data_IF_278728786379
#
_entry.id   IF_278728786379
#
_cell.length_a   1.000
_cell.length_b   1.000
_cell.length_c   1.000
_cell.angle_alpha   90.00
_cell.angle_beta   90.00
_cell.angle_gamma   90.00
#
_symmetry.space_group_name_H-M   'P 1'
#
loop_
_entity.id
_entity.type
_entity.pdbx_description
1 polymer ?
#
# COMPACT_ATOMS: atom_id res chain seq x y z
N UNK A 1 58.32 -56.13 25.35
CA UNK A 1 58.46 -55.30 24.64
C UNK A 1 57.27 -54.92 24.20
N UNK A 2 56.02 -54.41 24.14
CA UNK A 2 54.69 -54.46 23.67
C UNK A 2 54.41 -53.48 22.43
N UNK A 3 53.78 -54.25 21.56
CA UNK A 3 53.24 -53.09 20.11
C UNK A 3 52.27 -52.34 20.52
N UNK A 4 52.62 -51.14 20.39
CA UNK A 4 51.23 -50.22 20.56
C UNK A 4 50.65 -49.99 19.28
N UNK A 5 48.76 -49.88 19.42
CA UNK A 5 48.13 -50.84 18.56
C UNK A 5 47.59 -48.45 18.12
N UNK A 6 48.47 -48.82 16.85
CA UNK A 6 48.06 -47.53 15.88
C UNK A 6 46.20 -47.38 15.23
N UNK A 7 45.40 -47.43 16.28
CA UNK A 7 44.14 -47.29 15.75
C UNK A 7 44.06 -46.17 14.58
N UNK A 8 43.73 -46.79 13.20
CA UNK A 8 43.98 -46.04 11.96
C UNK A 8 42.32 -44.86 11.93
N UNK A 9 42.28 -43.79 12.27
CA UNK A 9 41.79 -42.82 12.08
C UNK A 9 41.33 -43.00 10.81
N UNK A 10 39.70 -43.80 10.59
CA UNK A 10 38.97 -43.17 8.98
C UNK A 10 38.82 -42.03 9.06
N UNK A 11 39.64 -41.40 7.77
CA UNK A 11 39.27 -40.37 7.44
C UNK A 11 37.95 -40.55 6.11
N UNK A 12 37.08 -39.96 7.45
CA UNK A 12 35.35 -39.67 6.93
C UNK A 12 35.78 -38.09 5.74
N UNK A 13 36.70 -39.02 4.29
CA UNK A 13 36.15 -38.05 3.05
C UNK A 13 34.55 -37.74 3.00
N UNK A 14 34.57 -36.64 2.99
CA UNK A 14 33.12 -36.05 2.20
C UNK A 14 32.92 -36.94 0.87
N UNK A 15 31.48 -37.73 1.02
CA UNK A 15 31.29 -38.18 -0.90
C UNK A 15 30.51 -37.09 -1.39
N UNK A 16 30.93 -37.31 -2.59
CA UNK A 16 30.16 -36.75 -3.90
C UNK A 16 28.52 -36.43 -3.66
N UNK A 17 28.09 -37.52 -2.89
CA UNK A 17 26.45 -37.52 -2.65
C UNK A 17 25.93 -36.53 -1.39
N UNK A 18 27.21 -36.11 -0.74
CA UNK A 18 27.06 -35.58 0.45
C UNK A 18 27.21 -33.78 -0.21
N UNK A 19 28.16 -33.79 -0.99
CA UNK A 19 28.03 -32.49 -1.40
C UNK A 19 26.87 -32.49 -2.49
N UNK A 20 26.59 -32.97 -3.21
CA UNK A 20 25.31 -32.93 -4.08
C UNK A 20 23.76 -32.60 -3.40
N UNK A 21 23.92 -33.17 -1.97
CA UNK A 21 22.73 -33.36 -1.18
C UNK A 21 22.75 -31.97 -0.46
N UNK A 22 23.96 -31.21 -0.46
CA UNK A 22 24.20 -29.91 0.51
C UNK A 22 24.05 -29.10 -0.05
N UNK A 23 23.99 -29.08 -1.86
CA UNK A 23 23.93 -28.14 -2.93
C UNK A 23 22.29 -28.14 -3.02
N UNK A 24 21.79 -29.04 -3.52
CA UNK A 24 20.13 -29.28 -3.16
C UNK A 24 19.55 -28.74 -2.06
N UNK A 25 19.91 -29.10 -0.97
CA UNK A 25 19.22 -28.44 0.19
C UNK A 25 19.52 -27.01 0.12
N UNK A 26 20.80 -26.16 0.30
CA UNK A 26 21.08 -25.04 0.28
C UNK A 26 20.37 -24.25 -1.08
N UNK A 27 20.10 -24.55 -2.01
CA UNK A 27 19.54 -23.84 -3.09
C UNK A 27 17.56 -24.08 -3.17
N UNK A 28 17.03 -24.97 -2.55
CA UNK A 28 16.10 -25.05 -1.76
C UNK A 28 15.86 -23.97 -0.75
N UNK A 29 16.62 -23.82 0.16
CA UNK A 29 17.08 -22.69 0.79
C UNK A 29 16.83 -21.56 0.20
N UNK A 30 17.84 -21.45 -0.52
CA UNK A 30 17.65 -19.79 -1.31
C UNK A 30 16.12 -19.32 -2.44
N UNK A 31 15.84 -20.46 -2.60
CA UNK A 31 14.61 -20.30 -3.24
C UNK A 31 13.33 -19.68 -2.14
N UNK A 32 13.29 -20.55 -1.52
CA UNK A 32 12.44 -20.00 -0.29
C UNK A 32 12.85 -18.50 0.46
N UNK A 33 13.85 -18.18 0.68
CA UNK A 33 14.25 -16.44 1.15
C UNK A 33 13.92 -15.69 -0.20
N UNK A 34 14.23 -16.20 -1.29
CA UNK A 34 13.73 -15.57 -2.52
C UNK A 34 12.44 -14.85 -2.54
N UNK A 35 11.77 -15.72 -2.28
CA UNK A 35 9.82 -15.72 -2.03
C UNK A 35 9.33 -15.08 -0.90
N UNK A 36 9.92 -14.71 0.48
CA UNK A 36 10.03 -13.89 1.54
C UNK A 36 10.24 -13.15 1.28
N UNK A 37 11.19 -12.52 0.82
CA UNK A 37 11.71 -11.22 -0.23
C UNK A 37 11.31 -10.43 -0.86
N UNK A 38 10.43 -11.07 -1.61
CA UNK A 38 9.77 -10.62 -3.12
C UNK A 38 8.49 -10.58 -2.23
N UNK A 39 7.73 -11.42 -1.17
CA UNK A 39 6.53 -10.98 -0.47
C UNK A 39 6.71 -9.71 0.53
N UNK A 40 7.70 -9.62 1.42
CA UNK A 40 8.03 -8.46 2.21
C UNK A 40 8.15 -7.26 1.16
N UNK A 41 8.88 -6.91 0.08
CA UNK A 41 9.11 -6.18 -0.86
C UNK A 41 6.96 -5.78 -1.08
N UNK A 42 6.42 -6.77 -1.54
CA UNK A 42 5.01 -6.42 -1.96
C UNK A 42 4.21 -5.76 -0.93
N UNK A 43 4.68 -6.46 0.49
CA UNK A 43 3.92 -5.65 1.58
C UNK A 43 4.40 -4.08 2.21
N UNK A 44 5.43 -4.28 1.91
CA UNK A 44 5.96 -2.93 2.10
C UNK A 44 5.57 -2.02 1.36
N UNK A 45 5.60 -1.98 -0.05
CA UNK A 45 4.88 -0.92 -1.01
C UNK A 45 3.34 -0.87 -0.72
N UNK A 46 2.61 -2.30 -0.71
CA UNK A 46 1.24 -1.57 -0.20
C UNK A 46 0.77 -0.63 0.89
N UNK A 47 1.46 -1.11 2.42
CA UNK A 47 1.62 -0.14 3.32
C UNK A 47 1.87 1.15 3.33
N UNK A 48 3.08 1.66 2.44
CA UNK A 48 3.43 2.87 1.71
C UNK A 48 2.69 3.07 1.47
N UNK A 49 1.50 3.11 0.25
CA UNK A 49 0.25 3.23 -0.48
C UNK A 49 -0.30 3.87 0.29
N UNK A 50 -0.97 2.62 1.48
CA UNK A 50 -2.03 2.76 2.30
C UNK A 50 -1.98 4.20 3.34
N UNK A 51 -0.38 4.30 3.79
CA UNK A 51 0.18 5.52 4.53
C UNK A 51 -0.01 6.61 3.58
N UNK A 52 -0.38 6.96 2.61
CA UNK A 52 0.29 7.86 1.47
C UNK A 52 -1.30 8.45 1.17
N UNK A 53 -2.29 6.96 1.08
CA UNK A 53 -3.48 7.25 0.74
C UNK A 53 -4.30 7.97 2.42
N UNK A 54 -3.39 7.77 3.28
CA UNK A 54 -4.06 8.44 5.07
C UNK A 54 -3.35 9.43 4.83
N UNK A 55 -2.14 10.04 4.44
CA UNK A 55 -1.81 11.51 4.77
C UNK A 55 -2.77 12.32 3.68
N UNK A 56 -3.06 12.01 2.34
CA UNK A 56 -3.95 12.74 1.50
C UNK A 56 -5.07 13.14 1.98
N UNK A 57 -5.75 12.04 2.70
CA UNK A 57 -7.25 11.82 3.10
C UNK A 57 -6.91 12.84 4.40
N UNK A 58 -6.27 12.86 5.37
CA UNK A 58 -5.97 13.87 6.55
C UNK A 58 -5.76 15.04 6.38
N UNK A 59 -4.67 15.13 4.95
CA UNK A 59 -4.55 16.68 4.53
C UNK A 59 -6.10 17.46 3.74
N UNK A 60 -6.48 17.07 3.19
CA UNK A 60 -8.06 17.58 2.90
C UNK A 60 -9.12 17.66 3.61
N UNK A 61 -8.47 16.39 4.77
CA UNK A 61 -10.11 16.66 6.16
C UNK A 61 -9.69 18.36 7.07
N UNK A 62 -7.92 18.35 6.91
CA UNK A 62 -7.73 19.34 7.50
C UNK A 62 -7.68 21.05 6.87
N UNK A 63 -7.58 20.97 5.89
CA UNK A 63 -8.01 21.60 4.72
C UNK A 63 -9.45 22.02 4.89
N UNK A 64 -10.27 21.52 5.30
CA UNK A 64 -11.23 21.57 5.19
C UNK A 64 -11.42 22.34 6.96
N UNK A 65 -11.22 21.40 7.65
CA UNK A 65 -11.52 22.04 8.63
C UNK A 65 -11.08 23.38 9.24
N UNK A 66 -10.26 24.31 8.79
CA UNK A 66 -9.88 25.69 8.69
C UNK A 66 -10.43 26.24 7.65
N UNK A 67 -11.11 25.74 6.75
CA UNK A 67 -12.44 26.59 5.83
C UNK A 67 -13.26 27.06 6.53
N UNK A 68 -14.16 28.49 5.62
CA UNK A 68 -15.49 28.71 5.84
C UNK A 68 -16.30 27.90 6.07
N UNK A 69 -17.02 27.06 6.97
CA UNK A 69 -18.50 26.13 7.08
C UNK A 69 -19.40 26.29 5.89
N UNK A 70 -19.48 27.66 5.29
CA UNK A 70 -20.48 27.87 4.35
C UNK A 70 -20.08 27.55 3.26
N UNK A 71 -18.72 27.30 2.98
CA UNK A 71 -18.17 26.75 1.79
C UNK A 71 -18.16 24.87 1.77
N UNK A 72 -18.08 24.49 2.99
CA UNK A 72 -17.79 22.63 3.04
C UNK A 72 -18.82 21.95 2.11
N UNK A 73 -19.87 22.34 1.68
CA UNK A 73 -20.37 21.68 0.49
C UNK A 73 -19.75 21.77 -0.96
N UNK A 74 -18.64 22.47 -1.12
CA UNK A 74 -18.30 23.14 -2.11
C UNK A 74 -17.05 21.89 -2.32
N UNK A 75 -16.71 21.05 -1.11
CA UNK A 75 -15.50 20.51 -1.40
C UNK A 75 -15.90 19.10 -1.82
N UNK A 76 -17.40 18.74 -1.85
CA UNK A 76 -17.86 17.54 -2.35
C UNK A 76 -17.49 16.96 -4.06
N UNK A 77 -16.90 15.91 -4.31
CA UNK A 77 -16.56 15.64 -5.56
C UNK A 77 -16.79 14.14 -5.74
N UNK A 78 -17.78 14.09 -6.78
CA UNK A 78 -18.18 12.87 -7.09
C UNK A 78 -19.25 12.21 -6.25
N UNK A 79 -20.00 13.25 -5.09
CA UNK A 79 -20.24 12.80 -4.07
C UNK A 79 -21.56 11.18 -3.60
N UNK A 80 -21.82 10.26 -5.33
CA UNK A 80 -22.38 9.63 -5.08
C UNK A 80 -21.53 8.32 -5.89
N UNK A 81 -22.42 6.93 -5.89
CA UNK A 81 -21.69 6.06 -6.44
C UNK A 81 -20.85 5.16 -5.18
N UNK A 82 -20.03 4.50 -5.53
CA UNK A 82 -19.50 3.08 -3.80
C UNK A 82 -18.28 2.85 -4.93
N UNK A 83 -17.56 2.37 -4.26
CA UNK A 83 -16.13 1.81 -4.16
C UNK A 83 -15.32 2.65 -5.26
N UNK A 84 -14.58 2.54 -5.93
CA UNK A 84 -13.86 3.04 -6.67
C UNK A 84 -14.70 3.29 -8.42
N UNK A 85 -15.52 3.41 -8.55
CA UNK A 85 -16.66 3.89 -9.25
C UNK A 85 -17.61 5.12 -8.87
N UNK A 86 -17.13 6.11 -7.95
CA UNK A 86 -18.13 7.25 -7.88
C UNK A 86 -18.26 8.04 -9.13
N UNK A 87 -19.32 8.91 -8.57
CA UNK A 87 -20.43 9.34 -9.66
C UNK A 87 -20.84 10.85 -9.75
N UNK A 88 -21.52 11.38 -10.17
CA UNK A 88 -21.93 12.44 -9.81
C UNK A 88 -21.35 13.97 -10.53
N UNK A 89 -21.05 15.05 -9.96
CA UNK A 89 -20.64 15.98 -10.19
C UNK A 89 -19.19 16.64 -10.01
N UNK A 90 -18.13 16.44 -10.62
CA UNK A 90 -16.42 17.19 -10.23
C UNK A 90 -16.35 18.52 -9.08
N UNK A 91 -16.19 18.52 -8.03
CA UNK A 91 -15.63 20.06 -7.18
C UNK A 91 -15.21 20.88 -8.10
N UNK A 92 -15.52 22.08 -7.95
CA UNK A 92 -14.93 22.72 -8.72
C UNK A 92 -13.83 24.11 -7.41
N UNK A 93 -13.92 23.41 -6.63
CA UNK A 93 -13.48 24.21 -4.98
C UNK A 93 -11.98 23.84 -5.34
N UNK A 94 -10.83 25.19 -5.85
CA UNK A 94 -9.25 25.27 -5.86
C UNK A 94 -8.87 24.35 -5.04
N UNK A 95 -9.23 24.05 -3.60
CA UNK A 95 -8.58 23.25 -2.31
C UNK A 95 -8.67 21.66 -2.71
N UNK A 96 -9.38 21.45 -3.40
CA UNK A 96 -10.03 20.07 -4.17
C UNK A 96 -9.50 19.88 -5.08
N UNK A 97 -9.48 20.46 -6.45
CA UNK A 97 -8.87 20.39 -7.66
C UNK A 97 -7.43 20.63 -7.50
N UNK A 98 -6.67 21.16 -6.09
CA UNK A 98 -5.21 20.73 -6.04
C UNK A 98 -4.85 19.59 -5.37
N UNK A 99 -5.88 19.37 -4.29
CA UNK A 99 -5.76 18.26 -3.44
C UNK A 99 -5.71 16.54 -4.75
N UNK A 100 -6.46 16.62 -5.52
CA UNK A 100 -7.02 15.76 -6.52
C UNK A 100 -5.42 15.35 -7.83
N UNK A 101 -4.93 16.97 -7.65
CA UNK A 101 -3.16 16.79 -8.67
C UNK A 101 -2.42 16.06 -7.86
N UNK A 102 -1.74 16.23 -6.68
CA UNK A 102 -1.32 15.60 -6.04
C UNK A 102 -1.70 14.35 -5.31
N UNK A 103 -3.02 13.83 -5.34
CA UNK A 103 -3.35 12.34 -5.27
C UNK A 103 -3.07 11.61 -6.93
N UNK A 104 -3.21 12.19 -7.78
CA UNK A 104 -3.27 11.82 -8.76
C UNK A 104 -1.80 11.56 -9.31
N UNK A 105 -0.58 12.51 -8.71
CA UNK A 105 0.46 12.40 -8.65
C UNK A 105 1.63 11.24 -7.66
N UNK A 106 0.73 10.82 -6.43
CA UNK A 106 0.81 9.79 -6.18
C UNK A 106 0.69 8.68 -6.26
N UNK A 107 -0.60 8.45 -7.18
CA UNK A 107 -1.08 7.74 -8.14
C UNK A 107 -0.96 7.24 -9.37
N UNK A 108 -1.05 7.39 -10.16
CA UNK A 108 -0.65 7.53 -11.66
C UNK A 108 -1.23 6.62 -12.29
N UNK A 109 -1.56 5.62 -11.84
CA UNK A 109 -3.13 4.23 -12.37
C UNK A 109 -4.53 5.10 -12.03
N UNK A 110 -4.66 5.80 -11.81
CA UNK A 110 -5.94 5.94 -11.60
C UNK A 110 -6.34 7.68 -11.56
N UNK A 111 -7.53 8.20 -11.85
CA UNK A 111 -7.53 9.66 -12.27
C UNK A 111 -7.98 10.01 -10.75
N UNK A 112 -8.25 11.43 -11.16
CA UNK A 112 -9.59 12.31 -10.47
C UNK A 112 -10.73 12.44 -10.18
N UNK A 113 -11.39 11.28 -11.28
CA UNK A 113 -12.60 11.35 -11.24
C UNK A 113 -12.64 9.84 -10.62
N UNK A 114 -11.66 9.03 -10.22
CA UNK A 114 -11.77 7.63 -9.05
C UNK A 114 -12.26 7.95 -7.59
N UNK A 115 -11.43 9.59 -7.41
CA UNK A 115 -11.74 9.67 -6.24
C UNK A 115 -12.80 10.27 -5.99
N UNK A 116 -13.41 10.53 -4.25
CA UNK A 116 -14.01 10.91 -3.70
C UNK A 116 -14.42 11.57 -2.55
N UNK A 117 -15.24 12.39 -2.44
CA UNK A 117 -15.29 13.49 -1.33
C UNK A 117 -17.02 13.89 -1.22
N UNK A 118 -17.56 12.82 -0.23
CA UNK A 118 -18.81 13.18 0.16
C UNK A 118 -19.03 14.25 1.37
N UNK A 119 -19.18 14.81 1.19
CA UNK A 119 -20.16 15.84 2.42
C UNK A 119 -21.68 16.06 2.75
N UNK A 120 -22.12 15.79 3.83
CA UNK A 120 -23.01 15.53 4.21
C UNK A 120 -23.07 16.27 5.70
N UNK A 121 -23.47 17.39 5.48
CA UNK A 121 -23.70 18.42 7.03
C UNK A 121 -22.16 18.48 7.14
N UNK A 122 -21.94 18.17 8.19
CA UNK A 122 -20.53 18.03 9.07
C UNK A 122 -20.15 16.62 8.81
N UNK A 123 -20.27 15.67 8.35
CA UNK A 123 -20.39 14.19 8.41
C UNK A 123 -19.29 14.16 7.20
N UNK A 124 -17.95 14.04 6.87
CA UNK A 124 -17.12 14.51 6.03
C UNK A 124 -16.62 13.06 5.53
N UNK A 125 -17.04 12.18 4.21
CA UNK A 125 -16.04 11.20 3.57
C UNK A 125 -15.26 11.51 2.93
N UNK A 126 -14.14 11.07 2.86
CA UNK A 126 -13.05 11.10 1.80
C UNK A 126 -12.63 9.35 1.53
N UNK A 127 -12.81 9.07 0.26
CA UNK A 127 -12.53 8.10 -0.29
C UNK A 127 -11.10 7.70 -1.70
N UNK A 128 -10.63 7.57 -1.27
CA UNK A 128 -9.52 7.03 -2.30
C UNK A 128 -9.05 5.83 -3.11
N UNK A 129 -8.93 5.91 -3.83
CA UNK A 129 -8.89 4.64 -4.69
C UNK A 129 -7.25 5.03 -5.78
N UNK A 130 -6.82 3.49 -5.92
CA UNK A 130 -5.87 3.34 -6.49
C UNK A 130 -5.39 2.10 -6.95
N UNK A 131 -4.38 1.65 -7.99
CA UNK A 131 -4.47 0.35 -8.89
C UNK A 131 -2.78 -0.10 -8.66
N UNK A 132 -2.55 -0.96 -8.31
CA UNK A 132 -1.20 -1.48 -8.52
C UNK A 132 -1.25 -2.55 -9.82
N UNK A 133 -0.53 -1.76 -10.93
CA UNK A 133 -0.63 -1.83 -12.35
C UNK A 133 -2.46 -1.42 -13.25
N UNK A 134 -1.71 -1.11 -14.35
CA UNK A 134 -3.10 -1.24 -15.25
C UNK A 134 -3.99 -2.54 -14.92
N UNK A 135 -3.78 -3.37 -14.74
CA UNK A 135 -4.68 -4.74 -14.87
C UNK A 135 -5.17 -5.21 -13.45
N UNK A 136 -4.27 -4.29 -12.30
CA UNK A 136 -4.88 -4.66 -10.93
C UNK A 136 -5.88 -4.47 -10.47
N UNK A 137 -6.22 -5.13 -9.20
CA UNK A 137 -7.82 -4.94 -8.29
C UNK A 137 -7.22 -3.28 -7.93
N UNK A 138 -8.47 -2.74 -8.00
CA UNK A 138 -8.63 -1.41 -7.11
C UNK A 138 -8.61 -1.55 -5.94
N UNK A 139 -7.81 -0.79 -5.29
CA UNK A 139 -7.57 -0.54 -3.81
C UNK A 139 -7.95 0.57 -3.25
N UNK A 140 -8.93 0.39 -1.83
CA UNK A 140 -9.78 1.43 -1.66
C UNK A 140 -9.53 1.69 -0.37
N UNK A 141 -9.08 3.38 0.36
CA UNK A 141 -9.20 3.79 1.19
C UNK A 141 -10.69 4.49 1.25
N UNK A 142 -11.15 4.58 2.98
CA UNK A 142 -11.68 5.54 3.16
C UNK A 142 -12.06 5.66 4.51
N UNK A 143 -11.79 7.29 4.69
CA UNK A 143 -11.79 7.93 5.91
C UNK A 143 -12.92 8.39 6.07
N UNK A 144 -13.52 8.71 7.09
CA UNK A 144 -15.13 9.99 7.79
C UNK A 144 -14.87 10.34 8.99
N UNK A 145 -14.62 11.95 8.73
CA UNK A 145 -14.62 12.66 9.78
C UNK A 145 -15.48 13.42 9.71
N UNK A 146 -16.44 13.56 11.00
CA UNK A 146 -17.36 14.92 12.00
C UNK A 146 -16.37 15.98 11.63
N UNK A 147 -16.87 17.13 10.92
CA UNK A 147 -16.29 18.32 11.00
C UNK A 147 -16.73 19.34 12.20
N UNK A 148 -15.98 19.50 13.26
CA UNK A 148 -16.60 20.67 13.80
C UNK A 148 -15.86 22.05 13.88
N UNK A 149 -16.74 22.74 13.31
CA UNK A 149 -16.46 24.06 13.06
C UNK A 149 -16.39 24.96 14.11
N UNK A 150 -15.08 25.81 14.83
CA UNK A 150 -15.64 26.68 16.13
C UNK A 150 -16.23 27.99 15.48
#
# INVERSE_FOLDING_TARGET
MGPANRRRRADQGFTLVEVLVAIVVFALGVLGLVRLQATAVRMSTDARQRAEATFLADQLLARMLISDPTTAASFAHKPSGSGCAPTGAASANAQVTEWLSQVVAAFPSVSADDQQVIVNGTDVTVRLCWKNGEAGEPHTFEVSNRVQWP
#
